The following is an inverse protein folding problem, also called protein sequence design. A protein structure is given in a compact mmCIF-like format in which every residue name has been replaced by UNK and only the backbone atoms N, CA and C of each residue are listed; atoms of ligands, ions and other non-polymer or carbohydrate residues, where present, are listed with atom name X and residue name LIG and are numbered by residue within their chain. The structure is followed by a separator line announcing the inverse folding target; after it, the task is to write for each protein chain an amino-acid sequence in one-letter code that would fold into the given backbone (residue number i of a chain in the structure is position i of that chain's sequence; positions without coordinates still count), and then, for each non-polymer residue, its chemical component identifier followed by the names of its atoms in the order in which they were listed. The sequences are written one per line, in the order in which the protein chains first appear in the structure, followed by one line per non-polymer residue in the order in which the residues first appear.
data_IF_745918565944
#
_entry.id   IF_745918565944
#
_cell.length_a   1.000
_cell.length_b   1.000
_cell.length_c   1.000
_cell.angle_alpha   90.00
_cell.angle_beta   90.00
_cell.angle_gamma   90.00
#
_symmetry.space_group_name_H-M   'P 1'
#
loop_
_entity.id
_entity.type
_entity.pdbx_description
1 polymer ?
#
# COMPACT_ATOMS: atom_id res chain seq x y z
N UNK A 1 27.29 11.83 -18.63
CA UNK A 1 27.51 10.75 -17.89
C UNK A 1 26.09 10.22 -17.41
N UNK A 2 25.80 8.70 -18.06
CA UNK A 2 24.65 8.26 -17.10
C UNK A 2 25.23 7.49 -15.88
N UNK A 3 24.76 7.93 -14.49
CA UNK A 3 25.12 7.26 -13.20
C UNK A 3 25.50 5.83 -13.19
N UNK A 4 26.34 4.98 -13.30
CA UNK A 4 26.04 3.68 -13.28
C UNK A 4 25.80 3.28 -11.68
N UNK A 5 24.98 2.05 -11.87
CA UNK A 5 24.54 1.58 -10.14
C UNK A 5 24.74 0.15 -9.89
N UNK A 6 24.96 -0.40 -9.10
CA UNK A 6 25.31 -1.85 -8.72
C UNK A 6 24.20 -2.69 -9.04
N UNK A 7 24.21 -3.54 -8.88
CA UNK A 7 23.09 -4.97 -9.03
C UNK A 7 22.61 -4.57 -8.05
N UNK A 8 21.14 -4.65 -7.86
CA UNK A 8 19.66 -4.58 -7.10
C UNK A 8 20.06 -5.33 -5.81
N UNK A 9 20.40 -6.30 -5.65
CA UNK A 9 20.68 -7.11 -4.60
C UNK A 9 22.04 -6.09 -3.92
N UNK A 10 22.79 -5.72 -3.73
CA UNK A 10 23.81 -4.96 -3.35
C UNK A 10 22.90 -3.70 -2.52
N UNK A 11 21.63 -3.19 -3.04
CA UNK A 11 21.07 -2.18 -2.76
C UNK A 11 20.07 -3.37 -1.24
N UNK A 12 19.37 -4.19 -1.72
CA UNK A 12 18.56 -4.95 -0.61
C UNK A 12 19.17 -4.97 0.39
N UNK A 13 20.45 -5.30 0.49
CA UNK A 13 21.44 -5.61 1.64
C UNK A 13 21.84 -4.35 2.14
N UNK A 14 21.75 -3.41 1.57
CA UNK A 14 21.90 -2.29 1.81
C UNK A 14 21.00 -1.75 2.85
N UNK A 15 19.43 -1.53 2.17
CA UNK A 15 18.09 -1.30 2.58
C UNK A 15 18.12 -1.73 4.11
N UNK A 16 18.04 -2.80 3.84
CA UNK A 16 18.23 -4.28 5.25
C UNK A 16 18.95 -3.24 6.48
N UNK A 17 19.97 -2.61 6.25
CA UNK A 17 21.01 -2.36 7.03
C UNK A 17 20.52 -0.74 7.73
N UNK A 18 20.19 -0.36 6.66
CA UNK A 18 19.39 1.17 6.53
C UNK A 18 17.93 1.65 7.60
N UNK A 19 17.23 0.31 7.52
CA UNK A 19 15.94 -0.25 8.24
C UNK A 19 16.52 -0.41 9.64
N UNK A 20 17.44 -0.92 9.54
CA UNK A 20 17.59 -1.24 11.00
C UNK A 20 18.34 -0.11 12.14
N UNK A 21 19.15 0.88 11.50
CA UNK A 21 19.59 1.98 11.51
C UNK A 21 18.48 3.04 12.15
N UNK A 22 17.46 3.18 11.41
CA UNK A 22 16.25 4.15 11.63
C UNK A 22 15.32 3.97 12.42
N UNK A 23 15.84 2.53 13.18
CA UNK A 23 15.04 1.77 13.98
C UNK A 23 13.59 1.45 13.40
N UNK A 24 13.40 1.19 12.47
CA UNK A 24 12.23 0.33 11.77
C UNK A 24 12.67 -0.88 11.48
N UNK A 25 11.45 -1.53 12.24
CA UNK A 25 11.61 -3.76 12.41
C UNK A 25 10.57 -4.00 11.18
N UNK A 26 9.68 -3.12 10.29
CA UNK A 26 8.56 -3.99 9.66
C UNK A 26 8.70 -2.70 8.28
N UNK A 27 8.77 -3.01 7.18
CA UNK A 27 9.57 -2.44 5.87
C UNK A 27 9.40 -3.59 5.05
N UNK A 28 8.37 -3.14 4.01
CA UNK A 28 8.74 -3.47 2.57
C UNK A 28 8.95 -2.88 1.32
N UNK A 29 9.10 -3.56 0.29
CA UNK A 29 9.60 -2.69 -1.01
C UNK A 29 9.16 -2.95 -2.19
N UNK A 30 8.98 -2.61 -3.70
CA UNK A 30 8.74 -3.51 -4.73
C UNK A 30 9.60 -2.43 -5.95
N UNK A 31 9.54 -2.81 -7.01
CA UNK A 31 10.15 -1.83 -8.40
C UNK A 31 9.97 -2.74 -9.47
N UNK A 32 8.87 -1.83 -10.41
CA UNK A 32 8.91 -2.11 -11.63
C UNK A 32 9.91 -1.78 -12.42
N UNK A 33 9.52 -1.75 -14.19
CA UNK A 33 10.43 -1.05 -15.00
C UNK A 33 10.71 -0.07 -14.83
N UNK A 34 9.69 1.08 -14.07
CA UNK A 34 10.30 1.95 -14.04
C UNK A 34 9.97 2.84 -12.96
N UNK A 35 9.75 2.50 -12.07
CA UNK A 35 9.30 3.03 -10.46
C UNK A 35 9.33 2.18 -9.35
N UNK A 36 9.69 2.30 -8.30
CA UNK A 36 10.23 2.02 -7.15
C UNK A 36 9.44 2.51 -6.12
N UNK A 37 9.22 1.54 -4.92
CA UNK A 37 9.10 1.94 -3.65
C UNK A 37 9.14 1.21 -2.43
N UNK A 38 9.50 2.07 -1.40
CA UNK A 38 9.87 1.65 0.18
C UNK A 38 8.36 2.29 0.76
N UNK A 39 7.98 0.78 1.74
CA UNK A 39 6.57 1.47 2.90
C UNK A 39 7.82 0.52 4.22
N UNK A 40 7.05 1.43 4.65
CA UNK A 40 7.47 0.89 6.57
C UNK A 40 6.90 1.62 7.61
N UNK A 41 6.79 1.04 9.14
CA UNK A 41 5.85 1.51 9.89
C UNK A 41 7.08 2.00 11.03
N UNK A 42 6.71 3.53 11.22
CA UNK A 42 7.44 3.43 12.21
C UNK A 42 6.41 4.61 13.46
N UNK A 43 6.66 4.40 14.73
CA UNK A 43 5.77 4.70 15.92
C UNK A 43 4.62 4.24 15.54
N UNK A 44 4.00 3.05 14.90
CA UNK A 44 2.96 2.84 14.60
C UNK A 44 2.06 3.57 13.53
N UNK A 45 2.78 4.27 12.57
CA UNK A 45 3.02 5.07 11.29
C UNK A 45 3.24 4.34 10.38
N UNK A 46 2.43 4.23 9.46
CA UNK A 46 2.90 3.76 7.87
C UNK A 46 3.29 4.90 7.02
N UNK A 47 4.44 4.96 6.78
CA UNK A 47 5.16 5.91 5.70
C UNK A 47 5.57 5.34 4.36
N UNK A 48 5.46 5.81 3.31
CA UNK A 48 6.08 5.72 1.90
C UNK A 48 6.71 6.51 1.11
N UNK A 49 8.00 5.70 0.89
CA UNK A 49 8.80 6.72 -0.19
C UNK A 49 8.30 5.97 -1.48
N UNK A 50 8.34 6.82 -2.51
CA UNK A 50 8.20 6.38 -3.93
C UNK A 50 8.67 7.00 -4.82
N UNK A 51 9.48 6.78 -5.79
CA UNK A 51 9.75 7.50 -6.74
C UNK A 51 10.05 6.42 -8.50
N UNK A 52 9.67 6.96 -9.34
CA UNK A 52 10.31 6.91 -10.64
C UNK A 52 11.27 7.52 -11.43
N UNK A 53 11.39 6.70 -12.27
CA UNK A 53 12.07 7.48 -13.77
C UNK A 53 11.70 8.46 -14.41
N UNK A 54 10.16 9.09 -14.65
CA UNK A 54 9.65 10.02 -14.61
C UNK A 54 10.41 11.04 -14.25
N UNK A 55 10.24 10.99 -12.20
CA UNK A 55 10.91 12.42 -11.57
C UNK A 55 11.93 12.01 -11.70
N UNK A 56 12.91 11.53 -11.69
CA UNK A 56 14.39 11.49 -11.74
C UNK A 56 14.56 12.11 -13.09
N UNK A 57 14.13 12.09 -13.83
CA UNK A 57 14.69 13.03 -15.15
C UNK A 57 13.88 14.57 -15.57
N UNK A 58 12.59 14.32 -14.64
CA UNK A 58 12.46 15.77 -14.49
C UNK A 58 13.18 17.08 -14.13
N UNK A 59 14.36 16.00 -12.96
CA UNK A 59 15.20 17.03 -12.06
C UNK A 59 16.30 16.72 -12.45
N UNK A 60 16.81 16.20 -14.11
CA UNK A 60 18.00 16.09 -14.78
C UNK A 60 18.77 15.06 -14.19
N UNK A 61 18.00 13.86 -14.17
CA UNK A 61 19.00 12.72 -13.73
C UNK A 61 18.68 12.07 -14.67
N UNK A 62 19.80 11.35 -15.07
CA UNK A 62 19.62 10.50 -16.13
C UNK A 62 19.28 8.68 -15.75
N UNK A 63 18.31 8.74 -15.63
CA UNK A 63 18.51 7.12 -15.42
C UNK A 63 17.03 6.28 -16.18
N UNK A 64 17.29 4.53 -16.50
CA UNK A 64 16.38 4.76 -17.57
C UNK A 64 15.53 3.19 -17.24
N UNK A 65 16.23 2.29 -15.41
CA UNK A 65 15.32 1.61 -15.16
C UNK A 65 14.94 1.69 -13.62
N UNK A 66 14.08 0.81 -13.46
CA UNK A 66 13.52 1.21 -11.66
C UNK A 66 14.25 0.60 -10.78
N UNK A 67 15.17 -0.44 -11.26
CA UNK A 67 16.43 -0.92 -10.21
C UNK A 67 17.12 0.57 -10.05
N UNK A 68 17.43 1.27 -11.33
CA UNK A 68 18.30 2.29 -10.68
C UNK A 68 17.40 3.46 -9.88
N UNK A 69 16.05 3.23 -9.81
CA UNK A 69 15.13 4.14 -9.13
C UNK A 69 15.32 3.55 -7.77
N UNK A 70 15.34 2.62 -7.86
CA UNK A 70 15.73 1.72 -6.43
C UNK A 70 16.48 2.24 -5.43
N UNK A 71 17.70 2.13 -6.38
CA UNK A 71 19.31 2.07 -5.80
C UNK A 71 19.12 3.73 -4.94
N UNK A 72 18.85 4.93 -5.86
CA UNK A 72 18.36 6.00 -5.11
C UNK A 72 17.37 6.50 -4.14
N UNK A 73 16.49 5.66 -4.40
CA UNK A 73 15.65 5.54 -2.75
C UNK A 73 16.40 5.01 -1.88
N UNK A 74 16.93 3.89 -1.74
CA UNK A 74 18.21 3.49 -0.65
C UNK A 74 19.13 4.55 -0.54
N UNK A 75 19.74 4.76 -1.33
CA UNK A 75 20.57 6.07 -0.83
C UNK A 75 20.15 7.29 -0.37
N UNK A 76 19.28 7.76 -0.72
CA UNK A 76 18.30 8.87 0.31
C UNK A 76 18.07 8.29 1.57
N UNK A 77 17.52 7.32 1.49
CA UNK A 77 17.06 6.81 2.80
C UNK A 77 18.41 6.38 4.25
N UNK A 78 19.54 6.14 3.35
CA UNK A 78 20.70 6.19 3.83
C UNK A 78 21.46 7.45 4.55
N UNK A 79 21.22 8.48 3.66
CA UNK A 79 21.34 9.87 4.25
C UNK A 79 20.64 10.15 5.52
N UNK A 80 19.32 9.78 5.04
CA UNK A 80 18.52 10.12 6.22
C UNK A 80 18.76 9.42 7.30
N UNK A 81 18.78 8.32 6.99
CA UNK A 81 19.45 7.72 8.53
C UNK A 81 20.80 8.32 8.68
N UNK A 82 22.02 8.95 8.25
CA UNK A 82 23.27 9.10 8.55
C UNK A 82 22.65 10.83 9.71
N UNK A 83 21.17 11.39 9.21
CA UNK A 83 21.16 12.96 9.79
C UNK A 83 20.70 12.35 11.19
N UNK A 84 19.75 11.11 11.03
CA UNK A 84 19.55 11.16 12.58
C UNK A 84 20.44 10.67 13.55
N UNK A 85 21.28 9.48 13.08
CA UNK A 85 22.53 9.45 14.03
C UNK A 85 23.34 10.20 14.20
N UNK A 86 23.10 11.58 13.56
CA UNK A 86 24.19 12.66 14.05
C UNK A 86 23.03 13.59 15.34
N UNK A 87 22.43 12.92 14.92
CA UNK A 87 21.16 13.92 16.35
C UNK A 87 20.62 15.65 15.73
N UNK A 88 20.35 15.10 13.92
CA UNK A 88 19.84 16.30 13.36
C UNK A 88 18.60 15.60 13.05
N UNK A 89 17.62 16.54 14.24
CA UNK A 89 15.99 15.88 14.17
C UNK A 89 16.28 14.38 14.52
N UNK A 90 14.99 13.82 14.73
CA UNK A 90 14.56 12.65 14.52
C UNK A 90 13.82 11.96 13.64
N UNK A 91 13.74 10.04 13.29
CA UNK A 91 13.10 10.19 12.03
C UNK A 91 11.75 10.85 11.80
N UNK A 92 11.37 10.96 12.88
CA UNK A 92 9.38 11.42 12.87
C UNK A 92 9.35 12.39 12.45
N UNK A 93 10.77 13.48 12.52
CA UNK A 93 10.82 15.08 11.48
C UNK A 93 11.26 14.74 10.34
N UNK A 94 11.65 14.11 9.88
CA UNK A 94 11.95 13.69 8.55
C UNK A 94 11.23 13.10 7.61
N UNK A 95 10.32 12.36 8.36
CA UNK A 95 9.35 11.57 7.58
C UNK A 95 8.35 12.56 8.01
N UNK A 96 8.26 13.43 8.95
CA UNK A 96 6.71 14.05 8.59
C UNK A 96 5.87 14.95 7.53
N UNK A 97 6.61 15.22 6.13
CA UNK A 97 6.51 15.41 4.83
C UNK A 97 6.10 14.20 4.13
N UNK A 98 6.57 13.17 4.65
CA UNK A 98 6.16 11.78 3.54
C UNK A 98 4.86 11.65 3.83
N UNK A 99 4.09 10.88 2.35
CA UNK A 99 3.29 10.77 2.30
C UNK A 99 2.98 9.60 2.59
N UNK A 100 1.87 9.69 3.63
CA UNK A 100 1.21 8.33 4.44
C UNK A 100 0.92 7.74 3.50
N UNK A 101 0.65 6.07 3.79
CA UNK A 101 0.16 5.40 3.18
C UNK A 101 -1.28 5.73 4.08
N UNK A 102 -2.64 5.56 3.23
CA UNK A 102 -3.48 5.20 3.46
C UNK A 102 -3.23 3.75 4.54
N UNK A 103 -4.00 3.64 5.80
CA UNK A 103 -3.80 2.64 6.28
C UNK A 103 -4.65 1.40 5.40
N UNK A 104 -3.55 0.20 5.76
CA UNK A 104 -3.94 -0.73 4.36
C UNK A 104 -5.42 -0.32 4.69
N UNK A 105 -6.14 -0.58 3.48
CA UNK A 105 -8.00 -0.36 3.44
C UNK A 105 -8.37 -1.40 3.82
N UNK A 106 -8.75 -1.13 5.09
CA UNK A 106 -9.42 -2.20 6.29
C UNK A 106 -10.69 -2.36 5.32
N UNK A 107 -11.03 -3.40 4.80
CA UNK A 107 -12.21 -3.88 4.01
C UNK A 107 -13.35 -3.24 5.24
N UNK A 108 -14.19 -2.55 4.61
CA UNK A 108 -15.16 -2.14 5.00
C UNK A 108 -16.23 -3.56 5.63
N UNK A 109 -16.41 -3.52 6.89
CA UNK A 109 -17.57 -4.84 7.36
C UNK A 109 -18.59 -5.30 6.63
N UNK A 110 -18.96 -4.68 5.55
CA UNK A 110 -20.12 -4.88 4.76
C UNK A 110 -19.31 -5.86 3.83
N UNK A 111 -18.41 -5.52 2.96
CA UNK A 111 -17.47 -6.22 1.64
C UNK A 111 -17.21 -7.64 2.52
N UNK A 112 -16.32 -7.44 4.23
CA UNK A 112 -15.92 -8.15 4.68
C UNK A 112 -17.10 -9.76 4.56
N UNK A 113 -18.39 -9.20 4.97
CA UNK A 113 -19.47 -10.34 5.36
C UNK A 113 -20.41 -10.65 4.02
N UNK A 114 -19.42 -9.77 2.29
CA UNK A 114 -20.43 -10.30 1.56
C UNK A 114 -19.12 -11.29 1.06
N UNK A 115 -18.41 -11.67 1.81
CA UNK A 115 -16.77 -12.46 1.91
C UNK A 115 -15.83 -11.69 0.86
N UNK A 116 -15.70 -10.75 0.23
CA UNK A 116 -14.67 -10.57 -0.35
C UNK A 116 -13.11 -10.24 0.87
N UNK A 117 -12.47 -10.55 0.25
CA UNK A 117 -11.05 -10.30 0.44
C UNK A 117 -10.14 -8.90 0.34
N UNK A 118 -10.64 -8.39 -0.67
CA UNK A 118 -10.33 -6.81 -1.25
C UNK A 118 -11.49 -6.28 -1.58
N UNK A 119 -11.47 -5.00 -1.09
CA UNK A 119 -12.60 -3.87 -1.81
C UNK A 119 -12.96 -4.18 -3.36
N UNK A 120 -13.74 -4.58 -3.87
CA UNK A 120 -14.48 -4.93 -5.14
C UNK A 120 -14.30 -3.13 -6.14
N UNK A 121 -14.41 -3.77 -7.22
CA UNK A 121 -13.83 -2.73 -8.00
C UNK A 121 -15.00 -1.79 -8.61
N UNK A 122 -16.38 -3.06 -8.82
CA UNK A 122 -17.22 -2.72 -9.25
C UNK A 122 -18.82 -2.74 -8.58
N UNK A 123 -19.59 -2.13 -8.79
CA UNK A 123 -21.14 -2.59 -8.58
C UNK A 123 -21.82 -4.20 -8.42
N UNK A 124 -21.33 -4.30 -9.87
CA UNK A 124 -21.69 -5.87 -10.64
C UNK A 124 -21.07 -7.28 -9.87
N UNK A 125 -19.72 -6.66 -9.51
CA UNK A 125 -18.91 -7.70 -8.54
C UNK A 125 -19.76 -7.84 -7.24
N UNK A 126 -19.98 -6.78 -6.48
CA UNK A 126 -21.14 -6.57 -5.20
C UNK A 126 -22.68 -7.76 -5.43
N UNK A 127 -22.74 -7.49 -6.92
CA UNK A 127 -24.08 -7.93 -6.77
C UNK A 127 -24.26 -9.21 -7.32
N UNK A 128 -23.32 -9.87 -8.01
CA UNK A 128 -23.14 -11.35 -8.39
C UNK A 128 -22.86 -11.90 -7.14
N UNK A 129 -22.03 -11.66 -5.92
CA UNK A 129 -21.43 -12.17 -4.83
C UNK A 129 -23.11 -12.32 -4.00
N UNK A 130 -23.74 -11.13 -4.24
CA UNK A 130 -24.81 -11.17 -3.33
C UNK A 130 -25.77 -12.04 -4.03
N UNK A 131 -26.11 -12.10 -5.45
CA UNK A 131 -26.69 -13.10 -5.85
C UNK A 131 -26.74 -14.62 -5.13
N UNK A 132 -25.05 -14.96 -5.55
CA UNK A 132 -25.06 -16.27 -5.41
C UNK A 132 -25.10 -16.78 -3.15
N UNK A 133 -24.59 -16.00 -2.74
CA UNK A 133 -25.01 -15.75 -1.20
C UNK A 133 -26.31 -15.87 -0.57
N UNK A 134 -27.27 -14.86 -1.48
CA UNK A 134 -28.47 -15.07 -1.43
C UNK A 134 -29.25 -16.59 -1.74
N UNK A 135 -28.77 -17.19 -2.73
CA UNK A 135 -29.64 -18.40 -3.22
C UNK A 135 -28.69 -19.07 -2.49
N UNK A 136 -27.98 -19.40 -1.46
CA UNK A 136 -27.63 -20.47 -0.56
C UNK A 136 -28.21 -19.95 0.54
N UNK A 137 -28.74 -19.02 1.44
CA UNK A 137 -29.02 -18.35 2.40
C UNK A 137 -30.64 -17.85 2.46
N UNK A 138 -31.37 -18.32 1.41
CA UNK A 138 -32.88 -18.03 0.89
C UNK A 138 -33.26 -18.94 2.01
N UNK A 139 -34.31 -18.24 2.38
CA UNK A 139 -35.68 -18.96 3.90
C UNK A 139 -35.97 -20.10 2.94
N UNK A 140 -36.87 -20.23 1.67
CA UNK A 140 -37.46 -21.10 0.49
C UNK A 140 -36.21 -21.96 -0.04
N UNK A 141 -34.75 -21.90 0.04
CA UNK A 141 -34.19 -22.93 -0.04
C UNK A 141 -33.68 -24.04 0.93
N UNK A 142 -33.99 -23.71 2.56
CA UNK A 142 -33.78 -24.24 3.79
C UNK A 142 -32.35 -23.32 4.29
N UNK A 143 -32.69 -22.32 4.26
CA UNK A 143 -31.31 -20.73 4.68
C UNK A 143 -32.18 -20.89 5.75
N UNK A 144 -31.27 -19.81 6.27
CA UNK A 144 -31.75 -19.01 7.82
C UNK A 144 -31.89 -17.87 7.61
N UNK A 145 -33.12 -17.28 8.07
CA UNK A 145 -33.43 -15.80 7.74
C UNK A 145 -33.19 -15.01 8.37
N UNK A 146 -32.83 -15.10 9.47
CA UNK A 146 -31.71 -13.84 9.84
C UNK A 146 -30.70 -14.08 9.06
N UNK A 147 -29.80 -15.11 9.11
CA UNK A 147 -28.34 -14.45 7.78
C UNK A 147 -29.36 -14.53 6.58
N UNK A 148 -29.98 -14.29 5.79
CA UNK A 148 -30.63 -13.59 4.69
C UNK A 148 -30.82 -12.00 5.48
N UNK A 149 -31.66 -12.11 5.79
CA UNK A 149 -32.13 -10.35 6.72
C UNK A 149 -30.24 -9.61 6.60
N UNK A 150 -29.31 -10.38 7.58
CA UNK A 150 -28.05 -9.48 7.71
C UNK A 150 -26.92 -9.59 6.32
N UNK A 151 -27.60 -10.68 5.67
CA UNK A 151 -26.64 -10.61 3.87
C UNK A 151 -27.37 -9.64 3.13
N UNK A 152 -28.83 -8.92 3.35
CA UNK A 152 -29.38 -8.34 2.77
C UNK A 152 -28.99 -6.78 3.28
N UNK A 153 -28.74 -7.01 4.47
CA UNK A 153 -28.50 -5.81 5.04
C UNK A 153 -27.14 -4.97 4.56
N UNK A 154 -25.86 -5.79 4.62
CA UNK A 154 -24.56 -5.42 4.23
C UNK A 154 -24.39 -5.55 2.80
N UNK A 155 -25.64 -5.73 1.92
CA UNK A 155 -25.23 -5.78 0.55
C UNK A 155 -26.18 -4.02 0.43
N UNK A 156 -26.69 -3.23 0.98
CA UNK A 156 -27.13 -1.89 0.30
C UNK A 156 -26.30 -1.42 1.41
N UNK A 157 -25.61 -1.54 2.51
CA UNK A 157 -24.33 -0.71 2.97
C UNK A 157 -23.58 -0.82 1.90
N UNK A 158 -22.85 -2.24 1.20
CA UNK A 158 -21.89 -1.76 0.41
C UNK A 158 -22.65 -1.11 -0.95
N UNK A 159 -23.18 -1.43 -1.81
CA UNK A 159 -23.82 -0.20 -2.02
C UNK A 159 -24.04 1.08 -2.36
N UNK A 160 -24.30 1.29 -0.77
CA UNK A 160 -24.26 2.94 -0.66
C UNK A 160 -22.84 3.33 0.14
N UNK A 161 -21.90 2.77 -0.04
CA UNK A 161 -20.85 3.07 0.09
C UNK A 161 -20.22 3.24 -1.38
N UNK A 162 -20.18 2.43 -2.44
CA UNK A 162 -19.80 2.23 -3.46
C UNK A 162 -20.35 3.69 -3.90
N UNK A 163 -21.78 4.23 -4.16
CA UNK A 163 -22.27 5.50 -4.53
C UNK A 163 -21.50 6.79 -3.62
N UNK A 164 -21.30 6.52 -2.67
CA UNK A 164 -21.34 8.18 -1.74
C UNK A 164 -19.63 8.37 -2.33
N UNK A 165 -18.96 7.30 -2.77
CA UNK A 165 -17.23 7.79 -3.70
C UNK A 165 -17.55 7.75 -4.80
N UNK A 166 -18.51 7.53 -5.85
CA UNK A 166 -18.52 7.82 -7.07
C UNK A 166 -17.93 7.23 -8.12
N UNK A 167 -18.07 6.01 -7.81
CA UNK A 167 -17.52 4.93 -8.66
C UNK A 167 -18.92 4.62 -9.87
#
# INVERSE_FOLDING_TARGET
MAKQYAEPAAYENKLEKVMARLGVETYDYDWSRFECWVSFTYKGQPYRFSHSVKNAQEHGVNIKYGSDVFAQVVLSLEDLARMVERGIYDLSTWVAGMKYLPAAETIEPCFMALGFSKRPNTEEDVKAKYKLLAKALHPDAGGDADAFDTLRKNYIQCLKKMAEEGL
#
